data_IF_306639889062
#
_entry.id   IF_306639889062
#
_cell.length_a   1.000
_cell.length_b   1.000
_cell.length_c   1.000
_cell.angle_alpha   90.00
_cell.angle_beta   90.00
_cell.angle_gamma   90.00
#
_symmetry.space_group_name_H-M   'P 1'
#
loop_
_entity.id
_entity.type
_entity.pdbx_description
1 polymer ?
#
# COMPACT_ATOMS: atom_id res chain seq x y z
N UNK A 1 -11.06 5.48 -18.98
CA UNK A 1 -10.19 4.95 -17.81
C UNK A 1 -9.15 5.27 -17.55
N UNK A 2 -8.88 6.65 -15.99
CA UNK A 2 -7.37 6.70 -15.50
C UNK A 2 -6.97 5.69 -14.84
N UNK A 3 -5.92 5.73 -15.22
CA UNK A 3 -5.24 4.36 -14.42
C UNK A 3 -5.00 4.36 -12.88
N UNK A 4 -5.07 5.30 -12.23
CA UNK A 4 -5.69 5.73 -10.64
C UNK A 4 -6.82 4.76 -10.11
N UNK A 5 -7.93 4.94 -11.39
CA UNK A 5 -9.25 4.72 -10.91
C UNK A 5 -9.62 2.86 -10.96
N UNK A 6 -8.42 2.30 -12.20
CA UNK A 6 -8.35 0.98 -12.99
C UNK A 6 -7.76 0.05 -11.44
N UNK A 7 -6.52 0.80 -11.05
CA UNK A 7 -5.51 0.15 -9.93
C UNK A 7 -6.28 0.32 -8.63
N UNK A 8 -7.26 1.49 -8.30
CA UNK A 8 -8.17 1.24 -7.31
C UNK A 8 -9.22 0.25 -7.38
N UNK A 9 -10.04 0.24 -8.63
CA UNK A 9 -11.05 -0.60 -8.99
C UNK A 9 -10.57 -2.10 -8.65
N UNK A 10 -9.33 -2.39 -8.91
CA UNK A 10 -8.77 -4.00 -8.91
C UNK A 10 -8.28 -3.92 -7.59
N UNK A 11 -7.97 -3.08 -6.77
CA UNK A 11 -8.03 -3.10 -5.11
C UNK A 11 -9.22 -3.45 -4.41
N UNK A 12 -10.40 -2.76 -5.00
CA UNK A 12 -11.59 -2.93 -4.55
C UNK A 12 -12.15 -4.25 -4.28
N UNK A 13 -12.02 -4.84 -6.07
CA UNK A 13 -12.48 -6.13 -6.15
C UNK A 13 -12.01 -6.97 -5.51
N UNK A 14 -10.85 -6.89 -5.16
CA UNK A 14 -9.99 -8.18 -4.41
C UNK A 14 -10.58 -8.30 -3.40
N UNK A 15 -10.75 -6.86 -2.38
CA UNK A 15 -11.58 -6.78 -1.21
C UNK A 15 -12.72 -7.07 -0.86
N UNK A 16 -13.56 -6.78 -2.20
CA UNK A 16 -15.21 -7.37 -2.28
C UNK A 16 -15.27 -8.78 -2.51
N UNK A 17 -14.60 -9.25 -3.07
CA UNK A 17 -14.15 -11.18 -3.07
C UNK A 17 -13.47 -11.79 -1.64
N UNK A 18 -13.13 -11.12 -1.05
CA UNK A 18 -12.16 -11.84 -0.32
C UNK A 18 -10.74 -12.38 -0.13
N UNK A 19 -10.59 -11.81 -2.07
CA UNK A 19 -8.94 -12.49 -2.09
C UNK A 19 -7.99 -11.89 -1.37
N UNK A 20 -7.11 -12.84 -0.76
CA UNK A 20 -5.90 -12.17 -0.12
C UNK A 20 -4.93 -12.35 -0.79
N UNK A 21 -4.39 -11.09 -0.75
CA UNK A 21 -3.45 -10.22 -1.26
C UNK A 21 -2.03 -11.40 -1.16
N UNK A 22 -1.12 -11.61 -2.24
CA UNK A 22 -0.10 -11.98 -1.97
C UNK A 22 1.19 -11.00 -1.37
N UNK A 23 1.81 -11.49 -0.67
CA UNK A 23 2.99 -10.60 -0.38
C UNK A 23 3.50 -9.37 -1.77
N UNK A 24 3.86 -10.28 -3.27
CA UNK A 24 4.10 -9.41 -4.44
C UNK A 24 2.91 -8.64 -4.51
N UNK A 25 1.80 -8.79 -4.66
CA UNK A 25 0.66 -7.98 -5.10
C UNK A 25 0.39 -6.94 -3.73
N UNK A 26 0.92 -7.27 -2.84
CA UNK A 26 1.23 -6.17 -1.46
C UNK A 26 1.76 -4.92 -1.72
N UNK A 27 2.95 -5.27 -2.24
CA UNK A 27 4.00 -4.40 -2.18
C UNK A 27 3.80 -3.46 -3.77
N UNK A 28 3.46 -4.14 -4.16
CA UNK A 28 3.14 -2.98 -6.14
C UNK A 28 1.91 -2.22 -5.28
N UNK A 29 0.62 -2.65 -4.85
CA UNK A 29 -0.13 -1.86 -4.44
C UNK A 29 0.52 -0.79 -3.53
N UNK A 30 0.86 -0.59 -3.01
CA UNK A 30 1.75 0.23 -1.92
C UNK A 30 2.62 1.24 -2.67
N UNK A 31 3.36 0.30 -3.63
CA UNK A 31 4.39 1.24 -4.64
C UNK A 31 3.57 2.29 -5.30
N UNK A 32 2.19 1.70 -6.24
CA UNK A 32 1.70 1.92 -7.51
C UNK A 32 1.30 3.23 -6.80
N UNK A 33 -0.11 2.75 -5.90
CA UNK A 33 -0.63 4.27 -5.06
C UNK A 33 0.10 5.06 -4.70
N UNK A 34 1.42 4.77 -4.10
CA UNK A 34 2.36 5.76 -3.73
C UNK A 34 2.84 6.94 -4.91
N UNK A 35 3.26 6.17 -5.89
CA UNK A 35 3.28 6.93 -7.49
C UNK A 35 2.69 7.59 -8.00
N UNK A 36 1.65 7.47 -7.62
CA UNK A 36 0.24 7.76 -8.01
C UNK A 36 -0.33 9.38 -7.43
N UNK A 37 0.42 9.17 -6.47
CA UNK A 37 -0.38 10.77 -5.29
C UNK A 37 -1.32 9.97 -4.25
N UNK A 38 -1.71 8.26 -4.43
CA UNK A 38 -3.14 8.17 -3.58
C UNK A 38 -1.99 7.68 -1.93
N UNK A 39 -1.77 8.32 -1.57
CA UNK A 39 -0.82 8.01 -0.10
C UNK A 39 -1.58 7.05 1.01
N UNK A 40 -3.02 7.61 1.03
CA UNK A 40 -3.98 7.24 1.70
C UNK A 40 -3.86 5.50 1.31
N UNK A 41 -4.41 5.42 -0.08
CA UNK A 41 -4.59 3.97 -0.30
C UNK A 41 -3.16 2.85 -0.04
N UNK A 42 -1.88 3.45 -0.19
CA UNK A 42 -0.55 2.92 0.10
C UNK A 42 -0.61 2.76 1.45
N UNK A 43 -1.25 3.30 2.69
CA UNK A 43 -1.04 3.45 4.11
C UNK A 43 -2.13 2.54 4.21
N UNK A 44 -3.21 2.34 3.91
CA UNK A 44 -4.36 1.63 4.15
C UNK A 44 -4.36 0.25 3.47
N UNK A 45 -3.22 0.26 2.70
CA UNK A 45 -3.13 -1.67 2.05
C UNK A 45 -2.48 -2.22 3.39
N UNK A 46 -1.16 -0.68 3.83
CA UNK A 46 -0.51 -1.82 4.90
C UNK A 46 -1.42 -1.91 5.71
N UNK A 47 -1.85 -0.66 6.40
CA UNK A 47 -2.55 -0.83 7.86
C UNK A 47 -3.73 -2.15 7.88
N UNK A 48 -4.28 -2.82 6.65
CA UNK A 48 -5.27 -3.77 6.59
C UNK A 48 -4.00 -5.47 6.64
N UNK A 49 -3.04 -5.43 6.70
CA UNK A 49 -2.17 -6.49 6.85
C UNK A 49 -2.60 -7.13 7.74
N UNK A 50 -2.17 -8.49 7.99
CA UNK A 50 -2.56 -9.15 9.75
C UNK A 50 -0.86 -8.84 9.89
N UNK A 51 -0.78 -8.71 11.28
CA UNK A 51 0.39 -8.71 12.15
C UNK A 51 1.86 -9.26 11.04
N UNK A 52 1.37 -10.59 11.06
CA UNK A 52 2.14 -11.61 10.38
C UNK A 52 2.63 -11.44 8.96
N UNK A 53 1.83 -10.75 8.26
CA UNK A 53 2.21 -10.18 6.82
C UNK A 53 2.77 -8.87 6.54
N UNK A 54 2.55 -7.98 8.12
CA UNK A 54 3.67 -6.71 8.21
C UNK A 54 5.10 -7.06 8.48
N UNK A 55 5.87 -7.98 7.23
CA UNK A 55 7.48 -8.05 7.83
C UNK A 55 7.94 -6.81 7.02
N UNK A 56 9.46 -7.25 7.39
CA UNK A 56 10.51 -6.05 7.14
C UNK A 56 9.79 -5.22 5.53
N UNK A 57 10.19 -6.50 4.36
CA UNK A 57 9.64 -6.25 3.37
C UNK A 57 8.80 -5.03 3.26
N UNK A 58 7.33 -5.31 3.72
CA UNK A 58 6.67 -4.36 3.23
C UNK A 58 6.30 -3.21 3.79
N UNK A 59 7.19 -3.35 4.86
CA UNK A 59 7.40 -2.17 5.86
C UNK A 59 8.36 -0.73 5.47
N UNK A 60 9.25 -1.70 4.56
CA UNK A 60 10.24 -1.28 3.79
C UNK A 60 9.93 -0.41 2.86
N UNK A 61 8.68 -0.82 1.81
CA UNK A 61 8.15 -0.57 0.85
C UNK A 61 7.22 0.87 1.11
N UNK A 62 6.47 0.77 2.54
CA UNK A 62 5.61 1.84 2.90
C UNK A 62 6.72 3.33 3.35
N UNK A 63 7.38 2.65 4.08
CA UNK A 63 8.42 3.78 4.68
C UNK A 63 9.44 4.18 3.23
N UNK A 64 9.28 3.67 2.14
CA UNK A 64 10.10 4.15 1.25
C UNK A 64 9.18 5.24 0.39
N UNK A 65 7.51 4.95 0.33
CA UNK A 65 6.87 5.53 -0.07
C UNK A 65 6.57 7.55 0.61
N UNK A 66 6.25 6.96 2.11
CA UNK A 66 6.56 7.97 2.69
C UNK A 66 7.01 9.07 2.56
N UNK A 67 8.55 8.33 2.59
CA UNK A 67 9.71 9.41 2.20
C UNK A 67 9.91 10.20 0.99
N UNK A 68 9.38 9.47 0.28
CA UNK A 68 9.59 9.48 -1.33
C UNK A 68 8.09 11.36 -1.28
N UNK A 69 7.71 11.18 -0.19
CA UNK A 69 6.47 11.97 0.06
C UNK A 69 6.47 12.98 0.84
N UNK A 70 7.58 13.54 1.23
CA UNK A 70 8.60 13.95 2.72
C UNK A 70 7.51 13.78 3.52
N UNK A 71 6.68 12.82 3.85
CA UNK A 71 5.75 12.15 5.43
C UNK A 71 7.14 11.82 6.18
N UNK A 72 7.80 12.44 6.50
CA UNK A 72 8.97 11.71 7.42
C UNK A 72 8.43 11.53 8.30
N UNK A 73 7.46 12.10 9.66
CA UNK A 73 7.01 12.05 10.80
C UNK A 73 6.25 10.86 10.50
N UNK A 74 5.30 10.40 9.52
CA UNK A 74 4.42 9.84 9.58
C UNK A 74 5.61 7.95 9.34
N UNK A 75 6.78 8.01 8.38
CA UNK A 75 7.83 7.23 8.00
C UNK A 75 8.08 7.05 9.61
N UNK A 76 8.94 7.62 10.68
CA UNK A 76 8.94 7.79 11.88
C UNK A 76 8.39 6.45 12.86
N UNK A 77 6.55 6.84 12.50
CA UNK A 77 5.90 6.26 12.50
C UNK A 77 5.25 4.72 12.70
N UNK A 78 5.79 4.03 11.63
CA UNK A 78 5.36 2.74 10.96
C UNK A 78 6.26 1.67 12.01
N UNK A 79 4.96 0.58 12.35
CA UNK A 79 5.39 -0.37 12.94
C UNK A 79 5.02 -1.76 12.70
#
# INVERSE_FOLDING_TARGET
>A
PDSKDKLLRLYEIAKEKNIPLTLVATKLLIRWFGRMGMLDQSVLVYERLDSNSKNTQVRNVVIDVLLRNRLVDDALKVR
#
